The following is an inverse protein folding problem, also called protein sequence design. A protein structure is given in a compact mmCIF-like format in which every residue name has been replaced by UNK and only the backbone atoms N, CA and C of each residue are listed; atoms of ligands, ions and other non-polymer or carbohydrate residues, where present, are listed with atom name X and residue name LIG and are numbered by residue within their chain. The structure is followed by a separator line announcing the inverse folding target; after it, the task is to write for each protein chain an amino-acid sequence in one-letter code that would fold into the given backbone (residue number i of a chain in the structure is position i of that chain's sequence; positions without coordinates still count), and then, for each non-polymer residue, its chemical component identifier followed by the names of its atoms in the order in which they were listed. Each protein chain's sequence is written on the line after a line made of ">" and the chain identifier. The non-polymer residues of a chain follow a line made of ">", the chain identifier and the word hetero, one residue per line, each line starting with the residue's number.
data_IF_527595441932
#
_entry.id   IF_527595441932
#
_cell.length_a   1.000
_cell.length_b   1.000
_cell.length_c   1.000
_cell.angle_alpha   90.00
_cell.angle_beta   90.00
_cell.angle_gamma   90.00
#
_symmetry.space_group_name_H-M   'P 1'
#
loop_
_entity.id
_entity.type
_entity.pdbx_description
1 polymer ?
#
# COMPACT_ATOMS: atom_id res chain seq x y z
N UNK A 1 -4.65 -1.34 -8.59
CA UNK A 1 -4.40 -2.83 -7.72
C UNK A 1 -4.18 -3.17 -6.56
N UNK A 2 -5.21 -3.86 -6.03
CA UNK A 2 -5.17 -4.42 -4.72
C UNK A 2 -3.82 -5.26 -4.37
N UNK A 3 -3.56 -5.13 -3.24
CA UNK A 3 -2.42 -5.78 -2.59
C UNK A 3 -2.35 -5.79 -1.27
N UNK A 4 -1.21 -5.86 -0.25
CA UNK A 4 -1.02 -6.28 1.07
C UNK A 4 0.13 -5.24 1.15
N UNK A 5 0.27 -4.50 2.42
CA UNK A 5 1.87 -3.71 2.82
C UNK A 5 1.62 -3.77 4.56
N UNK A 6 2.98 -3.36 4.70
CA UNK A 6 3.41 -4.24 5.55
C UNK A 6 3.62 -2.70 6.46
N UNK A 7 3.17 -2.57 7.34
CA UNK A 7 3.26 -1.32 8.40
C UNK A 7 3.60 -1.47 9.92
N UNK A 8 4.57 -1.35 10.80
CA UNK A 8 5.57 -1.51 11.81
C UNK A 8 4.74 -3.17 12.26
N UNK A 9 5.39 -3.85 11.35
CA UNK A 9 5.05 -5.02 11.61
C UNK A 9 3.50 -6.17 11.29
N UNK A 10 2.56 -4.96 11.13
CA UNK A 10 1.11 -5.48 11.11
C UNK A 10 1.03 -5.13 8.98
N UNK A 11 0.02 -6.42 8.88
CA UNK A 11 -0.72 -6.35 7.79
C UNK A 11 -1.36 -5.93 6.83
N UNK A 12 -1.56 -4.86 6.25
CA UNK A 12 -2.70 -3.71 5.55
C UNK A 12 -3.40 -4.33 4.90
N UNK A 13 -4.48 -4.10 4.08
CA UNK A 13 -4.91 -4.54 2.76
C UNK A 13 -4.80 -3.11 2.01
N UNK A 14 -3.94 -2.71 1.13
CA UNK A 14 -3.73 -1.76 -0.15
C UNK A 14 -4.29 -1.79 -1.15
N UNK A 15 -4.27 -0.49 -1.76
CA UNK A 15 -4.80 -0.28 -3.03
C UNK A 15 -3.68 1.02 -3.97
N UNK A 16 -3.21 0.63 -5.38
CA UNK A 16 -2.40 1.70 -5.98
C UNK A 16 -2.70 1.52 -7.19
N UNK A 17 -2.52 3.00 -7.77
CA UNK A 17 -2.97 3.10 -9.35
C UNK A 17 -1.72 2.60 -9.92
N UNK A 18 -0.63 2.37 -9.59
CA UNK A 18 0.90 1.84 -10.37
C UNK A 18 0.79 0.57 -9.95
N UNK A 19 1.61 -0.39 -10.91
CA UNK A 19 2.12 -1.56 -10.16
C UNK A 19 3.74 -1.60 -9.43
N UNK A 20 3.17 -2.16 -8.31
CA UNK A 20 4.11 -1.54 -7.40
C UNK A 20 4.70 -3.20 -6.51
N UNK A 21 6.16 -3.78 -7.07
CA UNK A 21 6.20 -5.24 -6.50
C UNK A 21 6.55 -5.47 -5.34
N UNK A 22 6.69 -6.61 -4.84
CA UNK A 22 6.71 -7.00 -3.52
C UNK A 22 8.64 -7.05 -2.98
N UNK A 23 8.54 -6.08 -2.33
CA UNK A 23 9.65 -5.61 -1.26
C UNK A 23 10.25 -4.08 -1.76
N UNK A 24 8.97 -3.28 -3.03
CA UNK A 24 9.04 -1.61 -3.01
C UNK A 24 8.54 -1.20 -1.73
N UNK A 25 9.37 0.34 -1.27
CA UNK A 25 8.84 0.82 -0.37
C UNK A 25 7.31 1.52 -1.05
N UNK A 26 6.86 1.97 -0.14
CA UNK A 26 5.68 2.82 -0.09
C UNK A 26 5.37 3.55 0.62
N UNK A 27 4.55 4.83 0.02
CA UNK A 27 3.60 5.90 1.12
C UNK A 27 2.63 5.51 1.41
N UNK A 28 2.05 5.62 2.59
CA UNK A 28 0.50 5.68 2.60
C UNK A 28 -0.06 7.15 2.55
N UNK A 29 -0.90 7.79 1.21
CA UNK A 29 -1.76 8.79 0.83
C UNK A 29 -2.95 8.65 1.22
N UNK A 30 -3.97 8.14 1.46
CA UNK A 30 -4.69 7.45 1.92
C UNK A 30 -5.74 6.61 2.66
N UNK A 31 -6.83 6.09 3.04
CA UNK A 31 -7.42 5.12 3.51
C UNK A 31 -9.51 4.93 2.96
N UNK A 32 -9.48 4.24 2.59
CA UNK A 32 -11.26 4.19 2.00
C UNK A 32 -11.70 3.01 2.53
N UNK A 33 -12.65 2.87 3.16
CA UNK A 33 -13.57 1.75 3.54
C UNK A 33 -12.57 0.57 4.20
N UNK A 34 -11.22 0.89 5.11
CA UNK A 34 -10.89 0.32 6.09
C UNK A 34 -9.38 -0.33 4.83
N UNK A 35 -9.40 0.35 3.64
CA UNK A 35 -8.42 -0.18 2.53
C UNK A 35 -7.53 1.24 2.44
N UNK A 36 -6.11 0.58 2.86
CA UNK A 36 -4.92 1.63 2.68
C UNK A 36 -5.16 2.36 0.95
N UNK A 37 -4.83 3.25 1.15
CA UNK A 37 -4.53 4.05 -0.48
C UNK A 37 -3.06 4.34 -0.44
N UNK A 38 -2.15 3.46 -1.48
CA UNK A 38 -0.97 3.71 -1.75
C UNK A 38 -0.02 4.11 -2.77
N UNK A 39 1.40 4.74 -3.00
CA UNK A 39 1.92 4.87 -3.68
C UNK A 39 3.02 4.46 -3.62
N UNK A 40 4.01 4.17 -4.91
CA UNK A 40 5.33 3.99 -4.72
C UNK A 40 6.13 5.65 -3.90
N UNK A 41 6.92 4.85 -3.01
CA UNK A 41 8.02 5.97 -2.61
C UNK A 41 9.18 6.08 -3.02
N UNK A 42 9.06 7.39 -3.90
CA UNK A 42 10.30 7.40 -4.62
C UNK A 42 11.62 7.78 -4.14
#
# INVERSE_FOLDING_TARGET
>A
KEGYVRIKGELWRATSDEEIKAGEKVEVVGRREGILVVKRKQ
#
